data_IF_937654604415
#
_entry.id   IF_937654604415
#
_cell.length_a   1.000
_cell.length_b   1.000
_cell.length_c   1.000
_cell.angle_alpha   90.00
_cell.angle_beta   90.00
_cell.angle_gamma   90.00
#
_symmetry.space_group_name_H-M   'P 1'
#
loop_
_entity.id
_entity.type
_entity.pdbx_description
1 polymer ?
#
# COMPACT_ATOMS: atom_id res chain seq x y z
N UNK A 1 14.22 13.93 4.16
CA UNK A 1 14.59 12.36 4.04
C UNK A 1 15.87 12.69 2.87
N UNK A 2 16.77 11.93 3.67
CA UNK A 2 17.79 12.17 2.75
C UNK A 2 18.13 11.11 1.14
N UNK A 3 17.14 10.51 1.06
CA UNK A 3 17.18 9.75 -0.41
C UNK A 3 16.02 10.80 -1.17
N UNK A 4 15.32 12.12 -0.79
CA UNK A 4 14.78 11.99 -1.90
C UNK A 4 14.97 13.68 -2.78
N UNK A 5 16.01 14.21 -2.52
CA UNK A 5 16.92 15.07 -3.68
C UNK A 5 17.78 14.41 -4.49
N UNK A 6 17.55 13.27 -4.72
CA UNK A 6 17.80 12.92 -6.32
C UNK A 6 19.23 12.59 -6.21
N UNK A 7 20.10 11.63 -5.90
CA UNK A 7 20.87 10.88 -5.95
C UNK A 7 21.93 10.21 -5.18
N UNK A 8 21.27 10.09 -4.23
CA UNK A 8 21.64 8.54 -3.19
C UNK A 8 20.73 7.29 -3.30
N UNK A 9 21.22 6.65 -3.99
CA UNK A 9 20.85 5.10 -4.64
C UNK A 9 20.78 4.38 -2.99
N UNK A 10 21.74 4.98 -2.17
CA UNK A 10 21.98 4.13 -1.29
C UNK A 10 21.54 4.40 0.29
N UNK A 11 21.18 4.30 1.04
CA UNK A 11 20.94 5.03 2.31
C UNK A 11 21.62 4.08 3.23
N UNK A 12 21.75 4.72 4.84
CA UNK A 12 22.42 4.06 5.69
C UNK A 12 22.01 2.75 5.56
N UNK A 13 21.10 2.38 5.78
CA UNK A 13 20.73 0.52 5.80
C UNK A 13 21.24 -0.17 4.85
N UNK A 14 21.54 0.20 3.24
CA UNK A 14 21.80 -0.28 2.25
C UNK A 14 23.18 -0.28 2.47
N UNK A 15 23.97 0.75 2.95
CA UNK A 15 25.58 0.88 3.26
C UNK A 15 25.57 -0.33 4.11
N UNK A 16 24.77 -0.63 5.29
CA UNK A 16 25.25 -1.14 6.64
C UNK A 16 24.98 -3.00 6.35
N UNK A 17 24.24 -3.15 4.93
CA UNK A 17 23.95 -4.34 4.36
C UNK A 17 24.12 -4.42 3.10
N UNK A 18 25.37 -4.53 2.59
CA UNK A 18 25.68 -4.18 1.05
C UNK A 18 25.38 -5.37 -0.03
N UNK A 19 25.07 -6.48 0.52
CA UNK A 19 25.25 -8.11 -0.01
C UNK A 19 23.84 -8.18 -0.14
N UNK A 20 22.60 -7.19 0.18
CA UNK A 20 21.37 -7.24 -0.15
C UNK A 20 20.53 -6.37 -1.17
N UNK A 21 20.30 -6.75 -2.29
CA UNK A 21 19.63 -6.01 -3.36
C UNK A 21 18.38 -5.44 -3.45
N UNK A 22 18.20 -4.77 -1.97
CA UNK A 22 17.23 -3.99 -1.92
C UNK A 22 16.82 -2.63 -2.36
N UNK A 23 15.62 -2.12 -3.05
CA UNK A 23 15.13 -1.21 -3.47
C UNK A 23 14.58 -0.36 -1.98
N UNK A 24 14.45 0.83 -1.77
CA UNK A 24 14.32 1.95 -0.42
C UNK A 24 12.95 1.63 0.38
N UNK A 25 12.15 1.16 -0.96
CA UNK A 25 10.81 0.55 -0.14
C UNK A 25 10.57 -0.32 0.82
N UNK A 26 11.55 -1.25 0.19
CA UNK A 26 12.08 -2.43 1.31
C UNK A 26 12.71 -2.26 2.45
N UNK A 27 13.76 -0.97 2.18
CA UNK A 27 14.35 -1.00 3.18
C UNK A 27 13.59 0.42 4.62
N UNK A 28 12.88 1.01 3.85
CA UNK A 28 11.90 1.73 4.93
C UNK A 28 10.60 0.69 5.62
N UNK A 29 10.32 -0.13 4.56
CA UNK A 29 9.35 -1.27 5.50
C UNK A 29 9.91 -2.15 6.53
N UNK A 30 11.15 -2.63 6.05
CA UNK A 30 12.08 -3.15 6.84
C UNK A 30 12.28 -2.60 8.21
N UNK A 31 12.56 -1.08 7.89
CA UNK A 31 12.73 -0.09 9.61
C UNK A 31 11.64 0.40 10.30
N UNK A 32 10.40 0.15 9.44
CA UNK A 32 9.04 0.30 10.19
C UNK A 32 9.02 -1.50 11.23
N UNK A 33 10.01 -2.42 10.50
CA UNK A 33 9.44 -3.58 11.82
C UNK A 33 10.50 -3.34 12.26
N UNK A 34 12.12 -2.73 12.47
CA UNK A 34 12.76 -2.45 13.58
C UNK A 34 12.04 -1.75 14.56
N UNK A 35 11.53 -0.39 14.22
CA UNK A 35 10.78 0.22 15.20
C UNK A 35 9.73 -0.71 15.75
N UNK A 36 9.10 -1.71 15.36
CA UNK A 36 7.94 -2.29 16.14
C UNK A 36 9.01 -3.59 16.86
N UNK A 37 10.02 -3.73 16.81
CA UNK A 37 11.28 -5.03 17.74
C UNK A 37 11.12 -3.61 18.85
N UNK A 38 11.83 -2.58 18.74
CA UNK A 38 12.18 -1.41 19.73
C UNK A 38 10.93 -1.18 20.81
N UNK A 39 9.44 -1.86 20.05
CA UNK A 39 8.68 -0.39 20.62
C UNK A 39 7.81 -2.09 21.82
N UNK A 40 7.88 -3.49 21.49
CA UNK A 40 7.60 -4.42 22.00
C UNK A 40 8.74 -4.70 22.92
N UNK A 41 9.68 -4.28 23.28
CA UNK A 41 10.70 -3.61 24.56
C UNK A 41 10.23 -2.86 25.58
N UNK A 42 9.24 -2.18 25.20
CA UNK A 42 8.52 -1.49 25.91
C UNK A 42 6.91 -1.82 26.78
N UNK A 43 7.20 -1.46 28.36
CA UNK A 43 6.42 -2.36 29.18
C UNK A 43 4.51 -1.27 28.79
N UNK A 44 5.00 -0.16 28.38
CA UNK A 44 3.36 0.76 28.49
C UNK A 44 3.16 0.86 27.01
N UNK A 45 3.83 0.21 25.79
CA UNK A 45 2.93 0.07 24.67
C UNK A 45 2.04 -1.55 24.17
N UNK A 46 1.04 -1.59 24.16
CA UNK A 46 0.23 -2.08 23.24
C UNK A 46 0.70 -2.49 22.08
N UNK A 47 1.78 -3.64 21.70
CA UNK A 47 2.07 -3.62 20.14
C UNK A 47 1.06 -4.52 19.53
N UNK A 48 0.20 -5.54 20.65
CA UNK A 48 -0.74 -6.31 19.60
C UNK A 48 -1.56 -5.27 18.98
N UNK A 49 -1.92 -4.19 19.01
CA UNK A 49 -2.73 -3.05 18.02
C UNK A 49 -2.40 -2.08 17.38
N UNK A 50 -0.98 -2.50 16.87
CA UNK A 50 0.08 -2.00 15.94
C UNK A 50 -0.48 -1.54 14.53
N UNK A 51 -0.12 -0.19 14.08
CA UNK A 51 -0.46 0.17 12.84
C UNK A 51 0.32 0.67 12.13
N UNK A 52 0.48 0.12 10.45
CA UNK A 52 1.63 0.66 9.97
C UNK A 52 0.71 1.42 8.85
N UNK A 53 1.04 3.03 8.92
CA UNK A 53 0.26 3.97 7.90
C UNK A 53 1.49 4.25 7.40
N UNK A 54 1.15 5.50 6.20
CA UNK A 54 1.99 6.53 5.64
C UNK A 54 1.14 6.66 4.11
N UNK A 55 1.60 7.94 4.08
CA UNK A 55 0.91 8.69 2.17
C UNK A 55 1.96 8.27 1.68
N UNK A 56 1.07 8.48 0.07
CA UNK A 56 2.25 8.77 -0.97
C UNK A 56 3.54 7.31 -1.12
N UNK A 57 4.42 7.51 -1.41
CA UNK A 57 5.23 6.99 -1.11
C UNK A 57 5.66 6.39 -0.15
N UNK A 58 5.64 6.71 1.14
CA UNK A 58 5.45 6.12 2.43
C UNK A 58 4.24 5.36 2.57
N UNK A 59 3.53 5.19 2.19
CA UNK A 59 2.13 4.55 2.07
C UNK A 59 2.28 3.15 0.96
N UNK A 60 3.29 3.45 0.19
CA UNK A 60 4.01 2.42 -0.44
C UNK A 60 4.86 0.96 0.57
N UNK A 61 5.73 2.17 1.30
CA UNK A 61 6.27 1.20 2.26
C UNK A 61 5.76 0.44 3.43
N UNK A 62 4.24 1.12 3.75
CA UNK A 62 3.33 1.16 4.78
C UNK A 62 2.80 -0.18 3.91
N UNK A 63 2.31 -0.45 2.92
CA UNK A 63 1.63 -1.65 2.07
C UNK A 63 2.22 -2.97 2.51
N UNK A 64 4.01 -2.07 1.97
CA UNK A 64 5.11 -3.52 1.90
C UNK A 64 5.45 -3.99 3.71
N UNK A 65 5.41 -3.20 4.49
CA UNK A 65 5.46 -3.47 5.89
C UNK A 65 4.20 -4.58 6.28
N UNK A 66 3.51 -3.97 5.78
CA UNK A 66 1.81 -5.16 6.49
C UNK A 66 1.84 -6.23 5.60
N UNK A 67 2.66 -6.39 4.60
CA UNK A 67 2.31 -7.26 3.94
C UNK A 67 3.90 -8.17 4.22
N UNK A 68 4.54 -8.01 4.67
CA UNK A 68 5.41 -8.79 5.37
C UNK A 68 5.69 -9.05 6.67
N UNK A 69 5.30 -8.23 7.50
CA UNK A 69 5.41 -8.21 8.66
C UNK A 69 3.62 -8.28 9.26
N UNK A 70 3.49 -9.80 9.61
CA UNK A 70 1.89 -9.86 10.45
C UNK A 70 1.56 -9.00 11.70
N UNK A 71 2.41 -8.35 12.50
CA UNK A 71 2.48 -7.90 13.65
C UNK A 71 1.73 -6.61 13.36
N UNK A 72 1.79 -5.99 12.73
CA UNK A 72 1.10 -5.00 11.97
C UNK A 72 -0.35 -5.71 11.61
N UNK A 73 -1.60 -5.46 12.71
CA UNK A 73 -3.17 -5.55 12.49
C UNK A 73 -3.66 -4.69 11.58
N UNK A 74 -3.56 -3.35 11.57
CA UNK A 74 -3.87 -2.59 10.55
C UNK A 74 -2.93 -2.03 9.81
N UNK A 75 -2.96 -2.17 8.31
CA UNK A 75 -2.15 -1.34 7.08
C UNK A 75 -3.21 -0.63 6.38
N UNK A 76 -2.72 0.84 6.47
CA UNK A 76 -3.40 1.86 6.00
C UNK A 76 -2.52 2.82 4.95
N UNK A 77 -2.20 1.71 3.51
CA UNK A 77 -1.95 3.00 2.38
C UNK A 77 -2.29 4.09 1.80
N UNK A 78 -2.12 5.43 2.46
CA UNK A 78 -2.98 6.53 2.17
C UNK A 78 -2.83 6.55 0.66
N UNK A 79 -3.19 7.06 -0.25
CA UNK A 79 -3.12 7.66 -1.38
C UNK A 79 -1.63 7.55 -1.83
N UNK A 80 -1.63 5.71 -2.21
CA UNK A 80 0.06 5.39 -2.15
C UNK A 80 0.34 5.03 -3.49
N UNK A 81 -0.67 4.82 -4.73
CA UNK A 81 -0.47 5.09 -6.08
C UNK A 81 0.21 3.53 -6.46
N UNK A 82 0.68 3.78 -7.77
CA UNK A 82 1.62 2.71 -8.40
C UNK A 82 2.78 2.05 -7.11
N UNK A 83 2.68 0.83 -7.45
CA UNK A 83 3.45 0.47 -6.46
C UNK A 83 3.45 0.28 -5.07
N UNK A 84 2.41 0.63 -4.84
CA UNK A 84 1.72 0.78 -3.41
C UNK A 84 -0.01 0.31 -3.11
N UNK A 85 -1.22 0.93 -2.87
CA UNK A 85 -2.37 0.31 -3.27
C UNK A 85 -2.63 0.38 -4.30
N UNK A 86 -1.77 0.79 -5.48
CA UNK A 86 -2.92 0.48 -6.75
C UNK A 86 -2.01 -0.06 -7.78
N UNK A 87 -2.98 -0.81 -8.89
CA UNK A 87 -2.09 -1.79 -9.81
C UNK A 87 -1.33 -1.02 -10.85
N UNK A 88 -0.37 -1.98 -11.45
CA UNK A 88 1.05 -1.80 -12.50
C UNK A 88 0.28 -1.65 -13.72
N UNK A 89 -0.72 -2.35 -13.90
CA UNK A 89 -1.49 -2.88 -15.25
C UNK A 89 -2.89 -1.66 -15.45
N UNK A 90 -3.60 -1.16 -14.61
CA UNK A 90 -4.83 -0.38 -14.79
C UNK A 90 -4.55 0.78 -14.45
N UNK A 91 -4.29 1.81 -14.92
CA UNK A 91 -4.57 3.32 -14.47
C UNK A 91 -5.04 4.12 -15.77
N UNK A 92 -5.44 5.25 -15.39
CA UNK A 92 -6.02 6.54 -15.98
C UNK A 92 -4.99 7.68 -16.50
N UNK A 93 -5.24 8.36 -17.70
CA UNK A 93 -4.50 9.46 -17.83
C UNK A 93 -3.56 10.26 -16.89
N UNK A 94 -2.44 10.40 -17.00
CA UNK A 94 -1.55 10.98 -15.31
C UNK A 94 -1.49 10.87 -14.74
N UNK A 95 -1.87 9.24 -14.26
CA UNK A 95 -1.63 8.68 -13.16
C UNK A 95 -0.17 8.12 -13.51
N UNK A 96 0.68 7.66 -11.95
CA UNK A 96 2.23 7.62 -11.83
C UNK A 96 1.89 5.96 -12.56
N UNK A 97 2.90 5.29 -13.44
CA UNK A 97 3.18 4.27 -14.13
C UNK A 97 4.36 3.48 -13.40
N UNK A 98 4.41 2.22 -13.91
CA UNK A 98 5.70 1.78 -13.65
C UNK A 98 7.12 2.21 -14.31
N UNK A 99 6.96 2.97 -15.41
CA UNK A 99 7.73 3.78 -15.99
C UNK A 99 7.95 4.74 -15.45
N UNK A 100 7.09 5.81 -14.76
CA UNK A 100 7.09 6.75 -14.28
C UNK A 100 7.97 6.67 -12.94
N UNK A 101 8.32 5.36 -11.99
CA UNK A 101 8.56 5.09 -10.73
C UNK A 101 10.06 4.21 -11.38
N UNK A 102 10.52 4.15 -12.04
CA UNK A 102 11.91 3.54 -12.62
C UNK A 102 12.58 4.68 -13.64
N UNK A 103 12.42 5.61 -13.81
CA UNK A 103 13.32 6.86 -14.28
C UNK A 103 14.41 6.71 -13.40
N UNK A 104 15.72 6.81 -14.03
CA UNK A 104 17.00 7.07 -13.90
C UNK A 104 16.70 8.27 -13.12
N UNK A 105 16.49 9.32 -13.38
CA UNK A 105 16.10 10.67 -12.81
C UNK A 105 15.58 10.92 -10.89
N UNK A 106 15.16 10.08 -11.27
CA UNK A 106 14.20 10.54 -10.00
C UNK A 106 14.13 9.33 -8.84
N UNK A 107 13.09 7.96 -9.24
CA UNK A 107 13.11 7.33 -8.24
C UNK A 107 13.58 5.71 -8.80
N UNK A 108 14.65 5.44 -9.58
CA UNK A 108 14.43 4.11 -9.99
C UNK A 108 15.31 3.37 -8.71
N UNK A 109 15.45 3.97 -7.78
CA UNK A 109 15.93 3.44 -6.07
C UNK A 109 15.20 3.05 -5.57
N UNK A 110 13.89 3.44 -5.53
CA UNK A 110 12.62 3.15 -4.62
C UNK A 110 12.70 1.49 -4.55
N UNK A 111 12.57 0.89 -6.14
CA UNK A 111 12.29 -0.51 -6.66
C UNK A 111 13.54 -1.09 -6.51
N UNK A 112 13.30 -2.62 -6.65
CA UNK A 112 14.28 -3.73 -7.36
C UNK A 112 14.72 -3.12 -8.43
N UNK A 113 16.13 -2.84 -8.96
CA UNK A 113 15.81 -2.61 -10.37
C UNK A 113 15.90 -3.39 -11.48
N UNK A 114 15.25 -4.85 -10.96
CA UNK A 114 14.81 -5.74 -12.48
C UNK A 114 13.50 -5.68 -12.62
N UNK A 115 12.53 -4.71 -11.82
CA UNK A 115 11.35 -4.10 -11.88
C UNK A 115 11.12 -3.56 -13.06
N UNK A 116 12.10 -2.59 -13.81
CA UNK A 116 11.95 -1.84 -14.74
C UNK A 116 11.99 -2.58 -16.03
N UNK A 117 12.28 -3.69 -16.29
CA UNK A 117 12.36 -4.95 -17.51
C UNK A 117 10.89 -4.83 -18.19
N UNK A 118 10.28 -4.59 -17.43
CA UNK A 118 8.63 -5.03 -17.47
C UNK A 118 7.84 -3.11 -17.62
N UNK A 119 8.27 -2.61 -17.97
CA UNK A 119 8.15 -1.14 -18.44
C UNK A 119 7.61 -1.62 -19.97
N UNK A 120 6.14 -0.79 -20.17
CA UNK A 120 5.82 -1.25 -21.25
C UNK A 120 4.89 -2.58 -21.67
N UNK A 121 5.54 -3.64 -20.43
CA UNK A 121 5.31 -5.00 -20.62
C UNK A 121 4.23 -5.19 -18.96
N UNK A 122 3.92 -4.38 -18.62
CA UNK A 122 3.43 -4.64 -16.94
C UNK A 122 2.53 -5.93 -17.74
N UNK A 123 1.72 -6.30 -18.25
CA UNK A 123 0.62 -7.67 -18.60
C UNK A 123 1.97 -8.96 -17.96
N UNK A 124 3.26 -8.84 -18.29
CA UNK A 124 3.91 -9.99 -17.57
C UNK A 124 4.05 -10.08 -16.75
N UNK A 125 3.92 -9.15 -15.61
CA UNK A 125 4.33 -8.89 -14.39
C UNK A 125 3.55 -10.52 -13.54
N UNK A 126 4.24 -11.27 -13.36
CA UNK A 126 3.37 -12.81 -12.62
C UNK A 126 2.55 -12.22 -11.26
N UNK A 127 2.50 -10.97 -10.54
CA UNK A 127 2.52 -10.72 -9.30
C UNK A 127 1.31 -9.18 -9.88
N UNK A 128 0.68 -8.54 -9.22
CA UNK A 128 0.11 -7.15 -9.07
C UNK A 128 -0.07 -6.54 -7.69
N UNK A 129 -0.50 -5.57 -7.11
CA UNK A 129 0.02 -5.13 -6.15
C UNK A 129 -2.05 -5.25 -5.50
N UNK A 130 -2.66 -5.89 -6.03
CA UNK A 130 -3.82 -6.79 -4.84
C UNK A 130 -2.92 -8.07 -4.48
N UNK A 131 -2.38 -8.26 -5.12
CA UNK A 131 -1.25 -9.87 -4.06
C UNK A 131 -0.68 -9.30 -3.35
N UNK A 132 -0.22 -8.12 -2.99
CA UNK A 132 0.58 -7.70 -2.15
C UNK A 132 -0.96 -6.95 -0.81
N UNK A 133 -1.87 -6.44 -1.30
CA UNK A 133 -2.93 -6.43 -0.56
C UNK A 133 -3.47 -7.65 -0.09
N UNK A 134 -3.54 -8.55 -0.15
CA UNK A 134 -4.11 -10.50 -0.52
C UNK A 134 -3.34 -10.75 0.69
N UNK A 135 -1.83 -10.41 0.60
CA UNK A 135 -1.14 -11.03 1.66
C UNK A 135 -1.61 -10.50 3.34
N UNK A 136 -1.87 -9.08 3.35
CA UNK A 136 -2.70 -9.00 4.77
C UNK A 136 -3.61 -9.80 5.71
N UNK A 137 -4.60 -10.28 4.95
CA UNK A 137 -5.31 -11.26 5.11
C UNK A 137 -4.82 -12.56 6.12
N UNK A 138 -5.07 -12.07 7.13
CA UNK A 138 -6.79 -12.05 7.58
C UNK A 138 -6.96 -10.64 8.50
N UNK A 139 -6.12 -10.00 8.58
CA UNK A 139 -5.71 -8.52 8.96
C UNK A 139 -6.53 -7.62 8.43
N UNK A 140 -6.34 -5.96 8.79
CA UNK A 140 -7.28 -5.34 8.22
C UNK A 140 -6.45 -4.57 7.51
N UNK A 141 -6.88 -4.39 6.43
CA UNK A 141 -6.13 -3.48 5.17
C UNK A 141 -7.29 -2.22 4.88
N UNK A 142 -6.41 -1.03 5.06
CA UNK A 142 -7.19 0.19 4.62
C UNK A 142 -7.08 1.38 3.83
N UNK A 143 -7.26 1.51 2.44
CA UNK A 143 -6.56 2.26 1.44
C UNK A 143 -7.76 3.46 1.73
N UNK A 144 -7.00 4.47 1.91
CA UNK A 144 -8.23 5.98 1.88
C UNK A 144 -7.75 6.84 1.05
N UNK A 145 -8.15 7.45 0.06
CA UNK A 145 -7.89 8.41 -1.23
C UNK A 145 -8.54 9.07 -2.00
N UNK A 146 -8.29 10.30 -2.31
CA UNK A 146 -8.94 11.34 -2.82
C UNK A 146 -9.44 11.04 -4.11
N UNK A 147 -10.83 11.17 -5.10
CA UNK A 147 -11.47 11.15 -5.53
C UNK A 147 -10.46 12.15 -6.97
N UNK A 148 -10.12 12.93 -6.49
CA UNK A 148 -9.42 14.08 -7.59
C UNK A 148 -7.44 13.43 -7.62
N UNK A 149 -7.01 12.45 -6.74
CA UNK A 149 -6.39 11.84 -6.89
C UNK A 149 -5.78 11.49 -7.73
N UNK A 150 -5.76 11.81 -9.52
CA UNK A 150 -5.37 11.07 -10.55
C UNK A 150 -3.81 10.46 -10.74
N UNK A 151 -3.04 11.18 -9.69
CA UNK A 151 -1.42 10.64 -10.10
C UNK A 151 -1.52 9.75 -8.96
N UNK A 152 -2.18 9.59 -7.54
CA UNK A 152 -2.01 8.10 -6.86
C UNK A 152 -2.65 7.00 -7.71
N UNK A 153 -3.55 7.26 -8.76
CA UNK A 153 -4.34 6.20 -9.62
C UNK A 153 -5.38 5.52 -8.75
N UNK A 154 -6.01 6.75 -8.17
CA UNK A 154 -7.44 6.01 -7.47
C UNK A 154 -8.27 4.86 -7.66
N UNK A 155 -8.35 5.04 -9.23
CA UNK A 155 -8.85 3.67 -9.80
C UNK A 155 -8.10 2.55 -9.72
N UNK A 156 -6.71 2.54 -10.05
CA UNK A 156 -6.27 1.34 -9.63
C UNK A 156 -6.07 0.54 -8.32
N UNK A 157 -6.15 1.79 -7.35
CA UNK A 157 -6.49 1.58 -5.97
C UNK A 157 -8.01 0.95 -5.81
N UNK A 158 -8.67 1.04 -6.70
CA UNK A 158 -10.26 -0.13 -6.47
C UNK A 158 -10.13 -1.29 -7.48
N UNK A 159 -9.18 -1.42 -7.96
CA UNK A 159 -8.94 -2.87 -8.87
C UNK A 159 -7.99 -3.69 -8.23
N UNK A 160 -7.49 -3.22 -6.60
CA UNK A 160 -6.66 -3.99 -6.27
C UNK A 160 -7.66 -4.44 -4.82
N UNK A 161 -8.07 -3.29 -4.38
CA UNK A 161 -9.61 -3.58 -3.57
C UNK A 161 -10.84 -4.82 -4.08
N UNK A 162 -10.70 -4.39 -4.97
CA UNK A 162 -11.79 -5.62 -5.88
C UNK A 162 -11.25 -7.10 -6.23
N UNK A 163 -9.51 -6.92 -6.54
CA UNK A 163 -9.10 -8.23 -6.89
C UNK A 163 -8.60 -8.98 -5.72
N UNK A 164 -8.12 -8.75 -4.49
CA UNK A 164 -8.00 -8.87 -3.27
C UNK A 164 -8.78 -9.19 -2.67
N UNK A 165 -10.45 -9.27 -2.96
CA UNK A 165 -11.54 -9.80 -1.60
C UNK A 165 -11.84 -10.76 -1.79
N UNK A 166 -11.49 -11.64 -3.11
CA UNK A 166 -11.49 -13.03 -2.72
C UNK A 166 -11.11 -14.14 -1.86
N UNK A 167 -9.68 -13.16 -1.83
CA UNK A 167 -9.07 -14.01 -0.17
C UNK A 167 -9.52 -13.69 1.29
N UNK A 168 -10.39 -12.39 1.53
CA UNK A 168 -10.79 -12.12 2.22
C UNK A 168 -12.36 -12.76 2.43
N UNK A 169 -13.03 -13.10 1.60
CA UNK A 169 -14.01 -13.75 1.44
C UNK A 169 -13.57 -15.34 1.86
N UNK A 170 -12.92 -15.77 1.29
CA UNK A 170 -12.38 -16.67 1.61
C UNK A 170 -12.06 -17.42 3.19
N UNK A 171 -11.67 -16.16 3.50
CA UNK A 171 -10.80 -16.58 5.02
C UNK A 171 -11.73 -15.80 5.67
N UNK A 172 -13.10 -15.67 5.27
CA UNK A 172 -14.12 -15.58 6.20
C UNK A 172 -14.08 -14.32 7.02
N UNK A 173 -13.43 -13.48 6.36
CA UNK A 173 -13.23 -12.02 6.63
C UNK A 173 -13.13 -10.71 6.17
N UNK A 174 -14.50 -10.87 5.61
CA UNK A 174 -14.57 -9.97 3.64
C UNK A 174 -14.88 -8.49 4.76
N UNK A 175 -15.24 -8.16 5.71
CA UNK A 175 -15.09 -6.88 5.80
C UNK A 175 -13.82 -6.44 6.52
N UNK A 176 -12.80 -6.82 6.32
CA UNK A 176 -10.96 -6.49 6.98
C UNK A 176 -10.90 -5.75 5.63
N UNK A 177 -10.92 -5.82 4.53
CA UNK A 177 -10.66 -5.45 3.48
C UNK A 177 -11.30 -4.12 2.83
N UNK A 178 -10.85 -3.14 3.02
CA UNK A 178 -11.47 -1.58 3.09
C UNK A 178 -11.03 -0.70 2.44
N UNK A 179 -12.00 0.16 1.73
CA UNK A 179 -11.62 1.17 0.59
C UNK A 179 -12.62 2.28 1.04
N UNK A 180 -11.73 3.28 1.68
CA UNK A 180 -12.56 5.09 1.32
C UNK A 180 -12.02 5.89 0.47
N UNK A 181 -13.05 6.15 -0.08
CA UNK A 181 -12.79 7.60 -1.16
C UNK A 181 -13.30 9.16 -0.83
N UNK A 182 -12.79 9.79 -0.59
CA UNK A 182 -13.15 11.23 0.01
C UNK A 182 -13.02 12.66 -0.86
N UNK A 183 -13.60 13.84 -1.05
CA UNK A 183 -13.33 14.58 -2.38
C UNK A 183 -12.00 14.96 -1.32
N UNK A 184 -11.61 15.79 -2.80
CA UNK A 184 -9.94 16.42 -3.04
C UNK A 184 -8.94 15.35 -3.52
N UNK A 185 -7.76 15.83 -3.76
CA UNK A 185 -6.78 15.49 -4.37
C UNK A 185 -5.38 14.98 -3.57
N UNK A 186 -4.22 14.45 -3.82
CA UNK A 186 -3.33 13.68 -3.33
C UNK A 186 -2.52 15.05 -1.91
N UNK A 187 -3.47 14.44 -0.85
CA UNK A 187 -2.90 14.75 0.52
C UNK A 187 -3.57 13.66 1.14
N UNK A 188 -2.53 14.03 2.56
CA UNK A 188 -3.63 13.42 3.72
C UNK A 188 -4.02 13.92 4.66
N UNK A 189 -5.46 14.56 5.32
CA UNK A 189 -5.95 15.17 5.79
C UNK A 189 -6.80 14.48 7.54
N UNK A 190 -7.34 15.84 8.05
CA UNK A 190 -8.10 15.43 9.36
C UNK A 190 -9.44 14.54 8.66
N UNK A 191 -9.69 14.20 7.87
CA UNK A 191 -10.73 13.28 7.27
C UNK A 191 -10.21 11.66 7.31
N UNK A 192 -8.91 11.40 6.74
CA UNK A 192 -8.20 10.89 6.99
C UNK A 192 -7.67 9.93 7.88
N UNK A 193 -7.15 10.63 8.77
CA UNK A 193 -7.04 10.37 10.21
C UNK A 193 -8.13 9.81 11.06
N UNK A 194 -9.23 10.60 11.08
CA UNK A 194 -10.84 10.60 11.16
C UNK A 194 -10.77 8.82 10.95
N UNK A 195 -10.87 8.56 9.20
CA UNK A 195 -11.24 7.20 8.97
C UNK A 195 -10.36 6.67 9.90
N UNK A 196 -9.35 6.55 9.65
CA UNK A 196 -8.18 5.14 10.22
C UNK A 196 -8.69 5.39 11.62
N UNK A 197 -8.86 5.88 12.08
CA UNK A 197 -8.97 5.84 13.82
C UNK A 197 -10.44 5.32 14.02
N UNK A 198 -11.49 5.79 13.59
CA UNK A 198 -12.56 4.48 13.18
C UNK A 198 -12.55 3.14 13.09
N UNK A 199 -11.96 2.86 12.13
CA UNK A 199 -11.72 1.52 11.96
C UNK A 199 -10.67 0.96 12.65
N UNK A 200 -9.84 1.88 13.62
CA UNK A 200 -8.85 0.72 14.65
C UNK A 200 -9.89 0.93 15.76
N UNK A 201 -11.06 2.02 15.95
CA UNK A 201 -12.01 1.30 17.22
C UNK A 201 -12.73 0.39 16.70
N UNK A 202 -13.21 0.29 15.56
CA UNK A 202 -14.42 -1.06 15.08
C UNK A 202 -13.59 -2.02 15.59
N UNK A 203 -12.34 -2.42 15.14
CA UNK A 203 -11.39 -3.26 14.55
C UNK A 203 -10.78 -3.96 16.01
N UNK A 204 -10.15 -3.41 17.11
CA UNK A 204 -9.42 -3.36 18.22
C UNK A 204 -10.44 -2.98 19.67
N UNK A 205 -11.44 -2.31 19.14
CA UNK A 205 -12.45 -1.84 20.82
C UNK A 205 -14.00 -2.49 20.29
N UNK A 206 -14.06 -3.50 19.15
CA UNK A 206 -15.73 -3.99 18.92
C UNK A 206 -16.15 -2.38 19.02
N UNK A 207 -15.78 -1.32 18.55
CA UNK A 207 -16.49 0.02 18.01
C UNK A 207 -17.80 -0.69 16.60
N UNK A 208 -18.77 0.44 16.43
CA UNK A 208 -19.16 0.40 15.06
C UNK A 208 -18.33 0.30 13.85
N UNK A 209 -18.92 -0.16 13.06
CA UNK A 209 -18.56 -0.38 11.95
C UNK A 209 -18.81 1.27 11.42
N UNK A 210 -17.28 1.36 10.25
CA UNK A 210 -17.69 2.42 9.85
C UNK A 210 -18.36 2.94 8.71
N UNK A 211 -19.40 3.94 9.17
CA UNK A 211 -19.98 4.74 7.97
C UNK A 211 -19.48 4.76 6.06
N UNK A 212 -19.87 4.34 5.10
CA UNK A 212 -19.42 4.89 3.47
C UNK A 212 -18.05 4.18 3.28
N UNK A 213 -17.56 3.09 3.82
CA UNK A 213 -17.21 2.58 3.70
C UNK A 213 -16.85 1.77 2.00
N UNK A 214 -16.15 1.24 1.09
CA UNK A 214 -16.21 0.71 -0.09
C UNK A 214 -17.04 1.23 -0.92
N UNK A 215 -16.50 3.27 -0.97
CA UNK A 215 -17.65 4.15 -1.99
C UNK A 215 -16.66 4.02 -2.96
N UNK A 216 -16.36 3.11 -3.97
CA UNK A 216 -15.40 3.12 -4.92
C UNK A 216 -15.55 4.32 -5.83
N UNK A 217 -15.19 4.57 -6.72
CA UNK A 217 -14.58 5.50 -7.90
C UNK A 217 -15.51 5.20 -9.20
N UNK A 218 -15.20 3.98 -9.51
CA UNK A 218 -16.38 2.79 -10.68
C UNK A 218 -16.58 2.20 -10.00
N UNK A 219 -18.21 2.47 -9.39
CA UNK A 219 -19.14 1.07 -8.60
C UNK A 219 -18.91 -0.04 -9.40
N UNK A 220 -19.61 0.26 -10.88
CA UNK A 220 -19.63 -0.50 -12.11
C UNK A 220 -18.58 -1.85 -12.17
N UNK A 221 -17.64 -1.15 -12.18
CA UNK A 221 -16.60 -1.46 -12.94
C UNK A 221 -16.20 -3.02 -12.30
N UNK A 222 -15.87 -4.19 -13.31
CA UNK A 222 -15.71 -5.28 -12.80
C UNK A 222 -14.36 -5.67 -13.10
N UNK A 223 -13.26 -5.99 -12.17
CA UNK A 223 -11.91 -6.47 -12.18
C UNK A 223 -12.13 -7.76 -13.47
N UNK A 224 -10.78 -7.25 -13.89
CA UNK A 224 -10.75 -8.51 -14.81
C UNK A 224 -9.06 -9.36 -14.33
N UNK A 225 -9.25 -10.06 -13.26
CA UNK A 225 -8.08 -10.55 -12.87
C UNK A 225 -7.57 -11.45 -14.12
N UNK A 226 -6.27 -10.93 -14.49
CA UNK A 226 -5.66 -12.32 -15.12
C UNK A 226 -6.51 -13.03 -16.01
N UNK A 227 -6.39 -13.30 -17.17
CA UNK A 227 -6.34 -14.49 -17.68
C UNK A 227 -5.74 -15.52 -17.39
N UNK A 228 -6.81 -16.27 -16.43
CA UNK A 228 -5.79 -17.60 -16.30
C UNK A 228 -6.22 -18.18 -17.74
N UNK A 229 -5.00 -18.55 -18.56
CA UNK A 229 -5.03 -19.62 -19.57
C UNK A 229 -5.73 -20.77 -19.50
N UNK A 230 -6.96 -21.11 -19.67
CA UNK A 230 -7.27 -22.17 -19.90
C UNK A 230 -6.06 -23.43 -20.89
#
# INVERSE_FOLDING_TARGET
>A
DPGDEGNDIVGPAQMAYPDLDWGSLATWAWGASRVLDFLETQEDIDTSRAIVTGHSRTGKAALLAGATDERFKLVVPNGSGCGGASTYRNYRAGAETLELLTREERWLFWMHKDIRRFVGREQELPFDQHFMRALIAPRVVLSNDGYDDTWANNFGTQVCYQGAQSVFDLLGVPKNNLAKFREGGHTFNGEDAGVMLDVADWYFNAGDFPKNMNNLPEPGYKVKLFPFKE
#
